data_IF_162742315875
#
_entry.id   IF_162742315875
#
_cell.length_a   1.000
_cell.length_b   1.000
_cell.length_c   1.000
_cell.angle_alpha   90.00
_cell.angle_beta   90.00
_cell.angle_gamma   90.00
#
_symmetry.space_group_name_H-M   'P 1'
#
loop_
_entity.id
_entity.type
_entity.pdbx_description
1 polymer ?
#
# COMPACT_ATOMS: atom_id res chain seq x y z
N UNK A 1 -27.21 4.15 -6.91
CA UNK A 1 -27.10 5.50 -7.44
C UNK A 1 -27.00 6.66 -6.70
N UNK A 2 -25.80 6.72 -7.44
CA UNK A 2 -24.95 8.30 -7.50
C UNK A 2 -24.37 8.57 -6.50
N UNK A 3 -23.31 9.56 -5.66
CA UNK A 3 -22.04 9.82 -7.12
C UNK A 3 -20.47 9.62 -6.14
N UNK A 4 -19.54 9.58 -7.48
CA UNK A 4 -18.31 10.00 -7.72
C UNK A 4 -17.42 10.25 -6.60
N UNK A 5 -16.47 10.00 -6.08
CA UNK A 5 -14.90 10.75 -6.11
C UNK A 5 -14.50 10.07 -6.95
N UNK A 6 -13.81 10.69 -8.25
CA UNK A 6 -12.95 10.61 -9.02
C UNK A 6 -11.67 11.74 -8.70
N UNK A 7 -10.45 11.45 -8.28
CA UNK A 7 -9.23 12.07 -8.17
C UNK A 7 -8.48 12.52 -9.70
N UNK A 8 -8.90 13.01 -10.49
CA UNK A 8 -8.10 13.13 -11.46
C UNK A 8 -7.59 15.20 -11.00
N UNK A 9 -6.46 15.44 -12.13
CA UNK A 9 -4.98 15.17 -11.81
C UNK A 9 -4.32 16.17 -12.10
N UNK A 10 -3.22 16.14 -10.37
CA UNK A 10 -2.29 16.77 -10.71
C UNK A 10 -0.92 16.67 -9.92
N UNK A 11 0.19 15.80 -10.21
CA UNK A 11 1.21 16.70 -9.75
C UNK A 11 2.52 15.20 -10.65
N UNK A 12 2.81 15.83 -11.96
CA UNK A 12 4.37 15.22 -12.02
C UNK A 12 5.34 16.06 -11.48
N UNK A 13 5.44 15.47 -10.39
CA UNK A 13 6.65 15.50 -9.66
C UNK A 13 7.12 14.46 -8.55
N UNK A 14 7.69 13.71 -8.65
CA UNK A 14 7.91 12.06 -8.32
C UNK A 14 6.69 11.66 -7.46
N UNK A 15 6.23 10.63 -8.44
CA UNK A 15 4.80 10.42 -7.67
C UNK A 15 5.34 9.45 -6.02
N UNK A 16 4.89 9.95 -5.25
CA UNK A 16 5.37 9.55 -3.94
C UNK A 16 4.76 8.22 -4.09
N UNK A 17 5.09 7.06 -3.42
CA UNK A 17 4.26 5.83 -3.24
C UNK A 17 2.71 6.44 -2.18
N UNK A 18 1.60 5.64 -2.97
CA UNK A 18 0.48 6.03 -2.24
C UNK A 18 0.01 4.48 -1.47
N UNK A 19 -0.84 5.29 -0.53
CA UNK A 19 -1.08 4.21 0.41
C UNK A 19 -2.01 3.23 -0.31
N UNK A 20 -2.71 3.66 -1.68
CA UNK A 20 -3.77 3.30 -2.40
C UNK A 20 -2.71 2.56 -3.08
N UNK A 21 -1.88 2.72 -3.64
CA UNK A 21 -0.95 1.42 -4.25
C UNK A 21 -0.18 0.32 -3.58
N UNK A 22 0.30 0.61 -2.08
CA UNK A 22 0.48 -0.06 -1.39
C UNK A 22 -0.52 -1.16 -0.96
N UNK A 23 -2.45 -0.51 -0.82
CA UNK A 23 -3.02 -1.31 -0.11
C UNK A 23 -3.72 -2.34 -1.27
N UNK A 24 -3.37 -2.11 -3.11
CA UNK A 24 -3.44 -2.82 -3.88
C UNK A 24 -2.53 -3.76 -4.11
N UNK A 25 -1.28 -3.21 -3.88
CA UNK A 25 -0.33 -4.65 -3.99
C UNK A 25 -0.58 -5.37 -2.79
N UNK A 26 -0.42 -5.43 -1.83
CA UNK A 26 -0.88 -5.94 -0.36
C UNK A 26 -1.88 -7.00 -0.60
N UNK A 27 -2.92 -6.30 -0.95
CA UNK A 27 -4.46 -7.45 -1.25
C UNK A 27 -4.05 -8.31 -2.15
N UNK A 28 -3.56 -7.80 -3.33
CA UNK A 28 -2.61 -8.55 -4.59
C UNK A 28 -2.51 -9.95 -3.73
N UNK A 29 -1.41 -9.40 -3.18
CA UNK A 29 -0.19 -11.10 -2.67
C UNK A 29 -0.98 -11.42 -1.58
N UNK A 30 -1.83 -10.70 -0.72
CA UNK A 30 -2.59 -11.65 0.41
C UNK A 30 -3.62 -12.29 -0.37
N UNK A 31 -3.78 -12.41 -1.89
CA UNK A 31 -4.97 -13.03 -2.45
C UNK A 31 -3.97 -14.13 -3.06
N UNK A 32 -2.87 -13.70 -3.54
CA UNK A 32 -1.50 -14.92 -4.08
C UNK A 32 -1.47 -15.84 -2.90
N UNK A 33 -1.77 -15.76 -1.73
CA UNK A 33 -1.35 -16.62 -0.17
C UNK A 33 -0.86 -16.44 0.56
N UNK A 34 0.43 -14.89 0.30
CA UNK A 34 1.28 -14.67 1.18
C UNK A 34 0.85 -14.31 2.36
N UNK A 35 -0.52 -13.66 2.12
CA UNK A 35 -0.96 -12.67 3.54
C UNK A 35 -0.30 -12.11 4.99
N UNK A 36 0.19 -14.22 5.29
CA UNK A 36 1.41 -14.33 6.79
C UNK A 36 2.17 -13.35 6.18
N UNK A 37 3.08 -13.11 5.35
CA UNK A 37 4.18 -12.30 4.95
C UNK A 37 3.96 -10.65 5.28
N UNK A 38 2.45 -10.82 4.25
CA UNK A 38 1.55 -9.01 4.40
C UNK A 38 1.64 -8.46 5.69
N UNK A 39 1.20 -9.54 6.53
CA UNK A 39 1.08 -8.95 7.61
C UNK A 39 1.71 -8.95 8.71
N UNK A 40 3.06 -10.17 8.85
CA UNK A 40 4.22 -9.74 9.81
C UNK A 40 4.88 -8.61 9.61
N UNK A 41 5.08 -8.65 7.75
CA UNK A 41 5.88 -7.22 7.52
C UNK A 41 5.11 -5.52 7.87
N UNK A 42 3.67 -5.56 7.39
CA UNK A 42 2.89 -4.83 8.45
C UNK A 42 2.75 -4.62 10.54
N UNK A 43 2.99 -5.88 10.94
CA UNK A 43 3.30 -5.52 12.25
C UNK A 43 5.07 -5.83 12.48
N UNK A 44 5.87 -5.54 11.76
CA UNK A 44 7.28 -5.06 11.98
C UNK A 44 7.13 -3.84 11.78
N UNK A 45 6.87 -3.33 10.95
CA UNK A 45 6.43 -1.71 10.75
C UNK A 45 5.29 -0.99 11.87
N UNK A 46 5.22 -1.65 13.25
CA UNK A 46 4.30 -1.14 14.02
C UNK A 46 3.22 -0.61 13.60
N UNK A 47 2.80 -0.64 12.10
CA UNK A 47 1.77 -0.27 11.21
C UNK A 47 0.74 -1.30 11.10
N UNK A 48 0.42 -1.56 11.79
CA UNK A 48 -0.34 -3.12 11.90
C UNK A 48 -1.60 -3.48 10.93
N UNK A 49 -1.97 -1.68 9.97
CA UNK A 49 -2.85 -1.35 9.37
C UNK A 49 -2.21 -0.26 8.09
N UNK A 50 -2.28 -0.47 7.29
CA UNK A 50 -1.75 0.22 5.98
C UNK A 50 -2.06 1.77 6.44
N UNK A 51 -2.90 2.32 6.99
CA UNK A 51 -2.75 3.53 7.76
C UNK A 51 -2.26 4.16 8.61
N UNK A 52 -1.05 3.61 9.19
CA UNK A 52 -0.44 3.85 9.90
C UNK A 52 1.31 3.50 9.34
N UNK A 53 1.54 2.89 7.78
CA UNK A 53 2.56 2.80 7.76
C UNK A 53 3.18 4.36 7.66
N UNK A 54 4.42 4.89 7.06
CA UNK A 54 4.66 6.05 7.03
C UNK A 54 4.59 6.34 5.77
N UNK A 55 4.60 7.11 4.46
CA UNK A 55 5.15 7.18 3.33
C UNK A 55 6.76 7.14 2.78
N UNK A 56 7.15 7.15 4.07
CA UNK A 56 9.03 6.80 3.40
C UNK A 56 8.72 5.74 3.86
N UNK A 57 7.84 4.26 4.36
CA UNK A 57 8.14 2.91 4.82
C UNK A 57 7.53 2.51 3.30
N UNK A 58 6.48 3.06 2.86
CA UNK A 58 6.16 2.51 1.68
C UNK A 58 6.90 1.95 0.31
N UNK A 59 8.07 2.78 -0.01
CA UNK A 59 8.79 2.16 -1.01
C UNK A 59 9.32 0.74 -0.62
N UNK A 60 9.54 0.59 0.80
CA UNK A 60 10.36 -0.58 1.32
C UNK A 60 9.05 -1.56 1.42
N UNK A 61 8.05 -0.85 2.06
CA UNK A 61 6.86 -2.15 2.23
C UNK A 61 6.57 -2.76 0.82
N UNK A 62 6.28 -1.75 -0.58
CA UNK A 62 6.00 -2.27 -1.63
C UNK A 62 6.61 -3.49 -2.13
N UNK A 63 7.93 -3.11 -1.82
CA UNK A 63 9.51 -3.92 -2.20
C UNK A 63 9.72 -5.20 -1.73
N UNK A 64 9.18 -5.07 -0.55
CA UNK A 64 9.07 -6.47 0.25
C UNK A 64 7.93 -7.36 -0.20
N UNK A 65 6.88 -6.89 -0.05
CA UNK A 65 5.13 -6.98 -0.83
C UNK A 65 5.33 -7.99 -2.10
N UNK A 66 6.04 -6.51 -3.28
CA UNK A 66 6.46 -7.54 -4.57
C UNK A 66 7.19 -8.62 -4.61
N UNK A 67 8.01 -9.05 -3.66
CA UNK A 67 8.98 -9.94 -3.88
C UNK A 67 8.59 -11.18 -3.13
#
# INVERSE_FOLDING_TARGET
TTPAAAPEPNKQTEKPITIEQVRAVMSAKSDEGKTAQVKALLMKYDAGKLSGVKPEDYADLLREVEA
#
